data_IF_848376498384
#
_entry.id   IF_848376498384
#
_cell.length_a   1.000
_cell.length_b   1.000
_cell.length_c   1.000
_cell.angle_alpha   90.00
_cell.angle_beta   90.00
_cell.angle_gamma   90.00
#
_symmetry.space_group_name_H-M   'P 1'
#
loop_
_entity.id
_entity.type
_entity.pdbx_description
1 polymer ?
#
# COMPACT_ATOMS: atom_id res chain seq x y z
N UNK A 1 -23.80 -8.13 -47.40
CA UNK A 1 -23.57 -7.09 -46.02
C UNK A 1 -23.64 -7.31 -44.66
N UNK A 2 -24.97 -8.28 -44.12
CA UNK A 2 -24.97 -8.87 -43.14
C UNK A 2 -23.70 -9.47 -42.15
N UNK A 3 -23.08 -10.27 -42.87
CA UNK A 3 -21.70 -10.97 -42.04
C UNK A 3 -20.83 -9.97 -41.88
N UNK A 4 -20.65 -8.87 -42.28
CA UNK A 4 -19.43 -8.17 -42.19
C UNK A 4 -19.76 -7.26 -40.90
N UNK A 5 -20.91 -6.92 -40.80
CA UNK A 5 -21.52 -6.25 -39.67
C UNK A 5 -21.83 -6.89 -38.00
N UNK A 6 -21.58 -8.77 -37.81
CA UNK A 6 -21.52 -9.55 -37.25
C UNK A 6 -20.35 -9.88 -36.98
N UNK A 7 -19.40 -9.67 -37.47
CA UNK A 7 -18.22 -9.90 -37.20
C UNK A 7 -17.20 -8.74 -36.60
N UNK A 8 -17.90 -7.44 -36.72
CA UNK A 8 -17.28 -6.48 -35.98
C UNK A 8 -18.04 -6.19 -34.80
N UNK A 9 -19.37 -6.69 -34.79
CA UNK A 9 -19.43 -6.57 -33.50
C UNK A 9 -19.40 -7.80 -32.09
N UNK A 10 -18.98 -8.91 -32.82
CA UNK A 10 -17.98 -9.52 -32.15
C UNK A 10 -16.68 -9.33 -32.11
N UNK A 11 -16.19 -8.74 -32.74
CA UNK A 11 -14.76 -8.23 -32.49
C UNK A 11 -14.81 -7.22 -31.28
N UNK A 12 -15.86 -6.45 -31.49
CA UNK A 12 -15.70 -5.11 -30.45
C UNK A 12 -16.16 -5.53 -29.12
N UNK A 13 -16.89 -6.97 -29.49
CA UNK A 13 -17.81 -7.47 -27.86
C UNK A 13 -16.29 -8.51 -27.21
N UNK A 14 -15.43 -8.99 -28.03
CA UNK A 14 -14.46 -9.70 -27.33
C UNK A 14 -13.16 -8.88 -26.60
N UNK A 15 -12.92 -7.20 -27.57
CA UNK A 15 -12.20 -6.40 -26.89
C UNK A 15 -12.62 -6.15 -25.71
N UNK A 16 -14.13 -5.59 -25.44
CA UNK A 16 -14.44 -5.46 -24.15
C UNK A 16 -14.16 -6.11 -23.51
N UNK A 17 -14.63 -7.41 -23.36
CA UNK A 17 -14.41 -8.12 -22.44
C UNK A 17 -12.94 -8.54 -22.27
N UNK A 18 -12.12 -8.23 -22.77
CA UNK A 18 -10.74 -8.87 -22.68
C UNK A 18 -10.13 -7.03 -21.61
N UNK A 19 -10.59 -6.36 -21.96
CA UNK A 19 -10.43 -4.60 -21.61
C UNK A 19 -10.90 -4.87 -20.09
N UNK A 20 -11.75 -5.91 -20.02
CA UNK A 20 -12.82 -5.61 -18.63
C UNK A 20 -11.53 -6.73 -17.51
N UNK A 21 -11.70 -7.79 -17.93
CA UNK A 21 -10.77 -8.70 -17.73
C UNK A 21 -9.30 -7.87 -16.57
N UNK A 22 -8.39 -7.37 -17.95
CA UNK A 22 -7.62 -6.58 -17.74
C UNK A 22 -7.56 -5.81 -16.47
N UNK A 23 -8.62 -5.08 -16.64
CA UNK A 23 -8.94 -4.39 -15.53
C UNK A 23 -8.85 -4.81 -14.05
N UNK A 24 -9.72 -5.43 -13.95
CA UNK A 24 -10.08 -6.53 -12.56
C UNK A 24 -9.18 -6.89 -11.97
N UNK A 25 -8.36 -7.67 -13.41
CA UNK A 25 -6.85 -8.00 -12.61
C UNK A 25 -6.00 -7.43 -12.02
N UNK A 26 -5.54 -5.90 -12.94
CA UNK A 26 -4.79 -4.87 -12.53
C UNK A 26 -5.75 -4.47 -11.00
N UNK A 27 -6.27 -4.20 -10.62
CA UNK A 27 -7.64 -3.43 -9.57
C UNK A 27 -7.05 -4.51 -8.37
N UNK A 28 -7.55 -5.91 -8.79
CA UNK A 28 -6.86 -6.86 -8.05
C UNK A 28 -5.40 -7.19 -7.31
N UNK A 29 -4.36 -6.73 -8.40
CA UNK A 29 -3.12 -6.80 -8.02
C UNK A 29 -2.89 -5.98 -7.40
N UNK A 30 -3.35 -4.22 -7.34
CA UNK A 30 -3.22 -3.50 -6.79
C UNK A 30 -3.99 -3.47 -5.42
N UNK A 31 -4.59 -4.08 -5.21
CA UNK A 31 -5.09 -4.31 -4.06
C UNK A 31 -4.22 -5.23 -2.78
N UNK A 32 -3.84 -6.21 -3.74
CA UNK A 32 -2.96 -7.67 -3.17
C UNK A 32 -1.52 -6.71 -2.74
N UNK A 33 -1.43 -5.84 -3.69
CA UNK A 33 -0.05 -5.05 -3.17
C UNK A 33 -0.20 -4.08 -1.99
N UNK A 34 -1.13 -3.19 -1.96
CA UNK A 34 -1.30 -2.57 -0.34
C UNK A 34 -1.80 -3.04 0.24
N UNK A 35 -2.23 -4.42 -0.01
CA UNK A 35 -2.57 -5.36 1.41
C UNK A 35 -0.69 -5.75 1.93
N UNK A 36 -0.36 -6.53 0.62
CA UNK A 36 0.99 -6.58 1.20
C UNK A 36 1.80 -5.53 2.00
N UNK A 37 2.27 -4.63 1.61
CA UNK A 37 2.64 -3.69 2.00
C UNK A 37 2.08 -3.17 3.17
N UNK A 38 0.86 -3.06 3.91
CA UNK A 38 0.47 -2.88 5.01
C UNK A 38 0.77 -3.99 6.41
N UNK A 39 0.62 -5.52 5.46
CA UNK A 39 1.32 -6.34 6.60
C UNK A 39 2.36 -6.40 6.73
N UNK A 40 4.05 -6.12 5.67
CA UNK A 40 4.96 -5.80 5.84
C UNK A 40 5.26 -4.58 6.69
N UNK A 41 4.18 -3.84 6.89
CA UNK A 41 4.31 -2.28 7.40
C UNK A 41 4.50 -2.86 9.35
N UNK A 42 2.94 -3.35 9.40
CA UNK A 42 2.63 -3.69 10.52
C UNK A 42 3.43 -5.18 11.09
N UNK A 43 4.04 -5.74 10.22
CA UNK A 43 5.44 -6.94 11.05
C UNK A 43 6.22 -6.27 11.71
N UNK A 44 6.71 -5.35 10.48
CA UNK A 44 8.27 -4.10 11.33
C UNK A 44 7.37 -3.07 12.73
N UNK A 45 6.37 -3.20 13.12
CA UNK A 45 6.02 -1.88 13.96
C UNK A 45 6.06 -2.93 15.63
N UNK A 46 6.54 -2.09 16.67
CA UNK A 46 6.31 -2.57 17.79
C UNK A 46 4.97 -2.58 18.17
N UNK A 47 4.27 -1.55 18.02
CA UNK A 47 3.13 -0.92 18.51
C UNK A 47 2.17 -2.31 18.78
N UNK A 48 1.51 -2.33 19.82
CA UNK A 48 0.51 -3.50 20.11
C UNK A 48 -0.86 -3.25 19.51
N UNK A 49 -0.98 -1.92 18.88
CA UNK A 49 -2.02 -1.72 17.74
C UNK A 49 -1.40 -1.78 16.66
N UNK A 50 -2.35 -2.48 15.87
CA UNK A 50 -1.95 -2.48 14.37
C UNK A 50 -2.51 -1.08 13.41
N UNK A 51 -1.53 -0.86 12.46
CA UNK A 51 -2.51 0.13 11.43
C UNK A 51 -2.87 0.19 10.45
N UNK A 52 -3.94 0.72 9.63
CA UNK A 52 -4.25 0.29 8.14
C UNK A 52 -3.94 1.35 7.73
N UNK A 53 -3.83 1.27 5.90
CA UNK A 53 -4.08 2.05 4.57
C UNK A 53 -4.87 2.38 4.95
N UNK A 54 -4.30 3.75 4.80
CA UNK A 54 -5.76 4.97 4.41
C UNK A 54 -5.29 5.57 2.87
N UNK A 55 -4.49 5.88 2.95
CA UNK A 55 -4.55 6.60 0.90
C UNK A 55 -2.59 5.84 1.08
N UNK A 56 -2.94 6.18 -0.53
CA UNK A 56 -1.72 6.12 -1.41
C UNK A 56 -1.58 7.38 -1.76
N UNK A 57 -0.88 8.09 -1.79
CA UNK A 57 -0.35 9.73 -2.16
C UNK A 57 -0.46 9.89 -3.28
N UNK A 58 0.93 9.18 -3.80
CA UNK A 58 1.39 9.23 -5.14
C UNK A 58 2.54 8.51 -5.53
N UNK A 59 3.11 7.98 -6.89
CA UNK A 59 4.00 7.17 -7.14
C UNK A 59 5.01 7.73 -8.14
N UNK A 60 6.32 8.24 -7.55
CA UNK A 60 7.23 8.49 -8.89
C UNK A 60 8.20 7.79 -9.35
N UNK A 61 8.21 7.74 -10.55
CA UNK A 61 8.92 6.63 -11.65
C UNK A 61 10.40 7.14 -11.75
N UNK A 62 11.04 5.85 -11.33
CA UNK A 62 12.69 6.10 -12.04
C UNK A 62 13.48 5.18 -12.55
N UNK A 63 13.54 5.13 -13.36
CA UNK A 63 13.92 4.08 -14.80
C UNK A 63 13.13 2.68 -14.68
N UNK A 64 13.55 1.51 -13.70
CA UNK A 64 12.75 0.52 -13.68
C UNK A 64 12.24 0.45 -12.26
N UNK A 65 12.30 1.34 -11.27
CA UNK A 65 11.98 1.74 -10.31
C UNK A 65 10.53 2.15 -9.57
N UNK A 66 9.50 2.21 -8.85
CA UNK A 66 8.90 3.24 -8.65
C UNK A 66 8.85 3.25 -6.91
N UNK A 67 8.60 4.58 -6.42
CA UNK A 67 8.54 5.75 -5.14
C UNK A 67 7.06 5.50 -5.05
N UNK A 68 6.30 4.87 -4.23
CA UNK A 68 5.11 5.21 -3.66
C UNK A 68 4.95 5.53 -2.45
N UNK A 69 4.38 6.64 -2.10
CA UNK A 69 4.06 7.02 -0.99
C UNK A 69 2.33 6.59 -0.21
N UNK A 70 2.87 6.12 1.15
CA UNK A 70 1.31 5.69 1.71
C UNK A 70 1.70 6.44 2.82
N UNK A 71 0.01 6.24 3.31
CA UNK A 71 -0.38 6.58 4.69
C UNK A 71 -1.04 5.74 5.19
N UNK A 72 -0.33 5.65 6.58
CA UNK A 72 -1.22 4.54 7.24
C UNK A 72 -1.58 5.30 8.68
N UNK A 73 -3.12 4.77 9.24
CA UNK A 73 -3.63 4.84 10.56
C UNK A 73 -3.50 4.05 11.50
N UNK A 74 -3.55 4.55 12.49
CA UNK A 74 -3.34 3.42 13.78
C UNK A 74 -4.66 2.81 14.03
N UNK A 75 -5.16 1.55 14.26
CA UNK A 75 -6.34 0.90 13.92
C UNK A 75 -7.02 0.49 15.28
N UNK A 76 -8.35 0.13 15.53
CA UNK A 76 -8.97 -0.09 16.55
C UNK A 76 -8.53 -1.57 16.71
N UNK A 77 -7.85 -2.35 15.72
CA UNK A 77 -7.58 -3.70 16.28
C UNK A 77 -5.90 -3.91 16.82
N UNK A 78 -6.00 -5.11 17.71
CA UNK A 78 -4.58 -5.25 18.43
C UNK A 78 -3.95 -6.33 18.07
N UNK A 79 -2.15 -6.70 18.44
CA UNK A 79 -1.42 -7.68 17.58
C UNK A 79 -2.27 -9.24 18.83
N UNK A 80 -2.85 -8.65 19.82
CA UNK A 80 -3.47 -10.11 20.95
C UNK A 80 -4.59 -10.00 20.52
N UNK A 81 -5.44 -9.86 19.43
CA UNK A 81 -7.10 -9.89 18.98
C UNK A 81 -7.02 -10.73 17.90
N UNK A 82 -5.97 -10.46 17.05
CA UNK A 82 -5.75 -11.22 15.53
C UNK A 82 -4.50 -10.86 15.01
N UNK A 83 -4.24 -12.06 13.93
CA UNK A 83 -2.69 -11.86 13.27
C UNK A 83 -3.02 -10.67 11.67
N UNK A 84 -1.17 -10.50 11.44
CA UNK A 84 -2.07 -9.15 10.82
C UNK A 84 -2.45 -9.03 9.36
N UNK A 85 -2.64 -10.57 8.56
CA UNK A 85 -2.93 -11.02 7.71
C UNK A 85 -4.82 -10.84 7.59
N UNK A 86 -5.20 -10.54 8.91
CA UNK A 86 -6.88 -10.12 9.45
C UNK A 86 -7.02 -8.61 9.30
N UNK A 87 -5.84 -7.75 9.60
CA UNK A 87 -6.12 -6.36 9.65
C UNK A 87 -6.88 -5.93 8.72
N UNK A 88 -8.22 -5.78 8.36
CA UNK A 88 -8.71 -5.85 7.26
C UNK A 88 -10.26 -4.94 7.48
N UNK A 89 -10.62 -3.77 6.47
CA UNK A 89 -11.80 -3.05 7.08
C UNK A 89 -13.23 -4.17 7.01
N UNK A 90 -13.20 -5.15 6.15
CA UNK A 90 -14.26 -6.49 5.99
C UNK A 90 -13.58 -7.22 7.56
N UNK A 91 -12.91 -7.24 8.19
CA UNK A 91 -12.70 -7.91 9.29
C UNK A 91 -12.80 -6.98 10.84
N UNK A 92 -13.44 -5.66 11.00
CA UNK A 92 -13.56 -5.05 11.31
C UNK A 92 -12.58 -4.08 11.86
N UNK A 93 -11.60 -4.01 11.12
CA UNK A 93 -10.48 -3.01 11.19
C UNK A 93 -10.33 -1.83 10.62
N UNK A 94 -10.53 -0.73 11.05
CA UNK A 94 -10.62 0.66 11.42
C UNK A 94 -10.02 1.38 11.42
N UNK A 95 -9.49 2.81 11.27
CA UNK A 95 -8.71 3.60 11.78
C UNK A 95 -9.24 4.52 12.69
N UNK A 96 -8.54 4.54 13.70
CA UNK A 96 -8.80 5.56 15.18
C UNK A 96 -8.06 6.50 15.58
N UNK A 97 -8.55 7.84 16.23
CA UNK A 97 -7.71 8.81 16.65
C UNK A 97 -7.25 9.37 14.83
N UNK A 98 -7.99 9.39 14.17
CA UNK A 98 -7.33 10.25 12.67
C UNK A 98 -7.37 11.42 12.35
N UNK A 99 -7.03 12.01 13.08
CA UNK A 99 -6.95 13.86 13.31
C UNK A 99 -6.00 13.80 14.21
N UNK A 100 -5.27 12.81 14.78
CA UNK A 100 -3.82 13.29 15.54
C UNK A 100 -2.75 12.71 14.33
N UNK A 101 -1.90 13.56 14.12
CA UNK A 101 -0.84 13.52 13.22
C UNK A 101 0.25 12.44 13.86
N UNK A 102 0.36 12.58 15.26
CA UNK A 102 1.17 11.54 15.94
C UNK A 102 0.82 9.56 15.87
N UNK A 103 -0.26 9.89 15.26
CA UNK A 103 -0.57 8.79 15.03
C UNK A 103 -0.91 8.17 13.47
N UNK A 104 -0.78 9.04 12.76
CA UNK A 104 -0.25 8.99 11.56
C UNK A 104 0.79 8.35 10.89
N UNK A 105 1.27 7.57 10.28
CA UNK A 105 2.63 6.98 9.83
C UNK A 105 2.81 7.22 7.97
N UNK A 106 3.40 7.86 7.52
CA UNK A 106 3.87 8.40 6.41
C UNK A 106 4.90 7.43 5.86
N UNK A 107 4.89 6.64 4.67
CA UNK A 107 6.01 5.97 4.34
C UNK A 107 6.19 6.32 3.19
N UNK A 108 7.23 5.81 2.29
CA UNK A 108 7.78 5.78 1.04
C UNK A 108 8.30 4.69 0.90
N UNK A 109 7.85 3.46 -0.22
CA UNK A 109 8.53 2.43 -1.00
C UNK A 109 8.50 2.48 -1.74
N UNK A 110 9.97 1.92 -1.92
CA UNK A 110 10.33 1.37 -3.19
C UNK A 110 10.02 -0.14 -3.82
N UNK A 111 9.35 -0.08 -5.03
CA UNK A 111 9.06 -1.37 -5.81
C UNK A 111 9.51 -0.88 -7.09
N UNK A 112 9.12 -2.24 -7.61
CA UNK A 112 9.13 -2.64 -9.28
C UNK A 112 7.55 -3.19 -9.67
N UNK A 113 7.12 -2.34 -9.89
CA UNK A 113 5.36 -2.78 -10.03
C UNK A 113 5.03 -3.57 -8.79
N UNK A 114 3.97 -4.63 -9.03
CA UNK A 114 3.51 -4.87 -8.05
C UNK A 114 4.36 -6.57 -7.09
N UNK A 115 5.23 -7.10 -7.80
CA UNK A 115 6.03 -8.28 -7.56
C UNK A 115 7.06 -7.96 -7.12
N UNK A 116 7.55 -7.92 -5.29
CA UNK A 116 8.60 -7.35 -5.44
C UNK A 116 8.80 -8.10 -3.68
N UNK A 117 9.95 -8.13 -3.38
CA UNK A 117 10.03 -8.83 -1.86
C UNK A 117 10.28 -7.50 -1.21
N UNK A 118 9.54 -6.72 -0.50
CA UNK A 118 9.69 -5.75 0.27
C UNK A 118 10.75 -5.20 0.91
N UNK A 119 10.55 -6.33 1.84
CA UNK A 119 12.22 -6.38 2.74
C UNK A 119 13.31 -6.80 2.09
N UNK A 120 13.54 -6.82 1.40
CA UNK A 120 14.82 -6.80 0.20
C UNK A 120 15.60 -4.76 -0.27
N UNK A 121 14.07 -4.14 -0.75
CA UNK A 121 14.58 -3.35 -1.36
C UNK A 121 14.34 -2.20 -0.19
N UNK A 122 13.56 -1.89 0.94
CA UNK A 122 13.20 -1.52 2.14
C UNK A 122 13.49 -1.42 3.23
N UNK A 123 14.05 -0.05 3.93
CA UNK A 123 14.28 -0.71 5.27
C UNK A 123 13.06 0.45 5.89
N UNK A 124 12.57 -0.12 6.62
CA UNK A 124 10.91 0.70 7.50
C UNK A 124 11.77 1.29 7.97
N UNK A 125 12.38 1.74 8.65
CA UNK A 125 13.07 2.69 10.11
C UNK A 125 13.17 3.93 9.05
N UNK A 126 13.71 4.01 8.38
CA UNK A 126 14.57 4.90 7.48
C UNK A 126 13.78 5.09 6.26
N UNK A 127 12.13 4.79 6.14
CA UNK A 127 11.28 4.68 4.56
C UNK A 127 10.14 5.47 5.42
N UNK A 128 10.02 5.74 6.78
CA UNK A 128 8.62 5.74 7.20
C UNK A 128 8.86 6.53 8.42
N UNK A 129 7.95 7.38 8.82
CA UNK A 129 8.05 9.05 9.54
C UNK A 129 6.21 9.13 10.05
N UNK A 130 6.53 9.70 11.03
CA UNK A 130 5.08 10.33 11.90
C UNK A 130 4.19 11.47 10.98
N UNK A 131 3.25 11.42 10.79
CA UNK A 131 2.39 12.51 10.05
C UNK A 131 2.97 14.40 10.84
N UNK A 132 3.66 14.18 12.01
CA UNK A 132 3.78 15.46 12.35
C UNK A 132 5.32 15.51 12.60
N UNK A 133 6.39 14.67 11.92
CA UNK A 133 7.34 14.63 11.64
C UNK A 133 7.78 14.57 10.45
N UNK A 134 9.33 14.45 10.16
CA UNK A 134 10.19 14.13 8.79
C UNK A 134 10.74 13.02 8.63
N UNK A 135 10.73 12.71 7.48
CA UNK A 135 11.64 11.01 7.58
C UNK A 135 13.08 11.57 8.45
N UNK A 136 13.28 12.42 8.40
CA UNK A 136 14.99 13.25 8.69
C UNK A 136 15.17 12.95 10.06
N UNK A 137 14.49 13.82 10.45
CA UNK A 137 14.03 14.09 12.10
C UNK A 137 13.99 12.71 12.57
N UNK A 138 13.28 12.05 12.18
CA UNK A 138 13.19 10.29 13.00
C UNK A 138 14.40 9.62 12.98
N UNK A 139 15.07 9.62 11.29
CA UNK A 139 16.45 8.91 11.39
C UNK A 139 17.31 9.44 12.47
N UNK A 140 17.64 10.91 12.34
CA UNK A 140 18.42 11.60 13.68
C UNK A 140 17.71 11.09 15.12
N UNK A 141 16.82 11.22 15.50
CA UNK A 141 16.36 10.60 16.67
C UNK A 141 16.63 8.75 16.83
N UNK A 142 16.74 7.93 15.94
CA UNK A 142 17.34 6.66 16.32
C UNK A 142 18.76 6.69 15.56
N UNK A 143 19.70 7.24 15.34
CA UNK A 143 21.19 7.48 15.10
C UNK A 143 21.70 8.97 15.69
N UNK A 144 21.35 9.43 16.65
CA UNK A 144 22.05 10.47 17.20
C UNK A 144 23.79 10.66 17.28
N UNK A 145 24.75 9.56 17.12
CA UNK A 145 25.65 9.48 17.00
C UNK A 145 26.49 9.77 15.31
N UNK A 146 25.75 9.43 14.38
CA UNK A 146 25.63 9.93 13.04
C UNK A 146 25.26 11.04 12.06
N UNK A 147 25.04 11.94 13.29
CA UNK A 147 24.51 13.26 12.90
C UNK A 147 24.76 14.18 13.53
#
# INVERSE_FOLDING_TARGET
MIMKGFLLISLIFNIRVNICNAVLTAEQSLYNFKMMVQDWFNESQTSSRYYVLQKVKGTVIYENYMSTDFEFKRSNCTKYQMPVHLVREKYGCFAIDSEDLKHIMKCTILHKGCMIALQTLNNFAAQCHRGDSSALHEIEKLFPDKY
#
